data_IF_029189397264
#
_entry.id   IF_029189397264
#
_cell.length_a   1.000
_cell.length_b   1.000
_cell.length_c   1.000
_cell.angle_alpha   90.00
_cell.angle_beta   90.00
_cell.angle_gamma   90.00
#
_symmetry.space_group_name_H-M   'P 1'
#
loop_
_entity.id
_entity.type
_entity.pdbx_description
1 polymer ?
#
# COMPACT_ATOMS: atom_id res chain seq x y z
N UNK A 1 13.71 3.35 15.03
CA UNK A 1 13.20 2.82 15.63
C UNK A 1 11.49 2.69 15.73
N UNK A 2 10.79 1.47 15.80
CA UNK A 2 9.88 1.01 15.66
C UNK A 2 8.92 0.97 17.18
N UNK A 3 8.06 1.83 16.74
CA UNK A 3 6.90 1.64 18.20
C UNK A 3 5.77 1.02 17.76
N UNK A 4 4.90 0.21 18.74
CA UNK A 4 4.21 -0.99 18.81
C UNK A 4 2.73 -0.01 19.29
N UNK A 5 1.72 -0.13 18.76
CA UNK A 5 0.21 0.58 19.37
C UNK A 5 -0.99 -0.29 18.84
N UNK A 6 -2.16 -0.62 19.49
CA UNK A 6 -3.32 -1.12 18.82
C UNK A 6 -3.93 -0.36 18.82
N UNK A 7 -4.76 -0.40 17.23
CA UNK A 7 -5.67 0.41 16.79
C UNK A 7 -7.14 -0.16 16.60
N UNK A 8 -7.94 0.40 17.05
CA UNK A 8 -9.30 -0.01 16.78
C UNK A 8 -10.20 0.17 15.21
N UNK A 9 -10.83 -0.86 14.79
CA UNK A 9 -10.67 -0.77 13.40
C UNK A 9 -11.93 -1.55 13.03
N UNK A 10 -13.11 -1.03 12.46
CA UNK A 10 -14.87 -1.27 12.43
C UNK A 10 -14.57 -2.42 11.91
N UNK A 11 -14.30 -3.67 12.15
CA UNK A 11 -14.25 -5.00 11.40
C UNK A 11 -15.99 -5.08 11.42
N UNK A 12 -16.26 -5.61 10.20
CA UNK A 12 -17.33 -6.38 9.54
C UNK A 12 -17.82 -6.91 10.76
N UNK A 13 -17.51 -7.76 12.12
CA UNK A 13 -17.90 -8.87 13.11
C UNK A 13 -18.33 -7.46 14.31
N UNK A 14 -17.59 -6.67 13.82
CA UNK A 14 -17.48 -5.84 15.71
C UNK A 14 -16.03 -5.21 15.12
N UNK A 15 -16.17 -4.05 16.32
CA UNK A 15 -14.69 -3.01 16.37
C UNK A 15 -13.62 -4.45 16.80
N UNK A 16 -12.75 -4.75 15.82
CA UNK A 16 -11.27 -4.86 16.77
C UNK A 16 -9.98 -4.25 17.07
N UNK A 17 -9.51 -4.84 17.76
CA UNK A 17 -8.07 -4.23 18.12
C UNK A 17 -7.11 -4.86 17.03
N UNK A 18 -6.17 -4.04 16.09
CA UNK A 18 -4.93 -4.68 15.40
C UNK A 18 -4.10 -3.87 15.66
N UNK A 19 -2.98 -4.51 15.07
CA UNK A 19 -1.27 -3.86 15.74
C UNK A 19 -1.37 -2.46 14.91
N UNK A 20 -0.58 -1.82 15.36
CA UNK A 20 0.05 -0.38 14.45
C UNK A 20 1.40 -0.68 14.89
N UNK A 21 2.12 -0.24 13.78
CA UNK A 21 3.67 -0.27 13.43
C UNK A 21 4.23 1.33 13.06
N UNK A 22 4.54 1.99 14.13
CA UNK A 22 5.12 3.15 13.66
C UNK A 22 6.61 3.20 13.41
N UNK A 23 7.15 3.06 12.15
CA UNK A 23 8.62 3.78 12.46
C UNK A 23 8.92 4.82 12.25
N UNK A 24 10.03 5.06 12.95
CA UNK A 24 10.36 6.17 13.30
C UNK A 24 11.62 6.65 12.47
N UNK A 25 12.50 7.61 11.82
CA UNK A 25 13.47 7.73 10.86
C UNK A 25 14.66 8.08 12.01
N UNK A 26 16.37 7.70 11.36
CA UNK A 26 17.36 8.24 11.80
C UNK A 26 17.28 9.70 12.17
N UNK A 27 17.38 9.92 13.85
CA UNK A 27 17.60 11.13 14.10
C UNK A 27 16.38 12.11 14.88
N UNK A 28 15.40 10.70 14.71
CA UNK A 28 13.80 11.62 15.45
C UNK A 28 13.69 11.80 16.32
N UNK A 29 13.96 11.32 17.49
CA UNK A 29 14.59 11.78 18.84
C UNK A 29 16.10 13.08 18.81
N UNK A 30 16.85 13.70 17.73
CA UNK A 30 17.61 14.62 18.20
C UNK A 30 16.95 15.54 17.61
N UNK A 31 16.41 15.71 16.60
CA UNK A 31 15.96 17.43 15.62
C UNK A 31 14.52 17.32 16.03
N UNK A 32 14.82 17.35 16.73
CA UNK A 32 13.29 18.42 17.76
C UNK A 32 12.03 18.93 16.80
N UNK A 33 12.36 19.56 15.74
CA UNK A 33 11.29 20.37 15.22
C UNK A 33 11.18 20.33 13.71
N UNK A 34 12.13 19.27 13.79
CA UNK A 34 11.99 18.47 12.37
C UNK A 34 10.81 17.78 11.76
N UNK A 35 9.93 17.74 10.93
CA UNK A 35 9.07 17.16 10.45
C UNK A 35 9.16 16.21 9.67
N UNK A 36 8.23 15.30 8.97
CA UNK A 36 8.12 14.00 7.95
C UNK A 36 7.20 14.03 7.28
N UNK A 37 7.09 13.24 6.01
CA UNK A 37 5.83 12.96 5.25
C UNK A 37 6.02 11.34 6.15
N UNK A 38 4.61 10.94 5.90
CA UNK A 38 4.22 9.99 6.35
C UNK A 38 4.05 8.40 5.20
N UNK A 39 4.50 7.33 5.32
CA UNK A 39 4.08 6.42 4.33
C UNK A 39 3.38 5.61 5.22
N UNK A 40 1.58 5.56 4.64
CA UNK A 40 0.94 4.81 5.14
C UNK A 40 0.98 3.08 4.62
N UNK A 41 1.29 2.28 5.34
CA UNK A 41 1.00 0.24 4.38
C UNK A 41 0.21 -0.17 4.91
N UNK A 42 -0.12 -1.07 4.09
CA UNK A 42 -1.23 -1.89 4.32
C UNK A 42 0.04 -3.21 4.77
N UNK A 43 -0.92 -4.52 5.33
CA UNK A 43 -0.44 -5.64 5.69
C UNK A 43 1.24 -5.51 6.68
N UNK A 44 0.40 -4.15 7.77
CA UNK A 44 1.65 -4.14 8.70
C UNK A 44 2.21 -5.62 9.15
N UNK A 45 1.76 -6.57 9.59
CA UNK A 45 2.38 -7.69 9.71
C UNK A 45 3.69 -8.06 9.44
N UNK A 46 3.44 -7.64 7.71
CA UNK A 46 4.68 -8.07 6.97
C UNK A 46 5.66 -7.27 6.36
N UNK A 47 5.61 -6.34 7.46
CA UNK A 47 6.43 -4.56 6.87
C UNK A 47 8.28 -5.16 7.54
N UNK A 48 8.14 -5.14 8.78
CA UNK A 48 9.15 -4.42 9.60
C UNK A 48 9.86 -5.99 9.76
N UNK A 49 9.17 -7.02 10.11
CA UNK A 49 9.70 -8.13 11.11
C UNK A 49 9.37 -9.50 10.13
N UNK A 50 10.23 -10.75 10.25
CA UNK A 50 10.43 -11.79 9.61
C UNK A 50 9.56 -12.83 10.78
N UNK A 51 9.66 -12.92 12.10
CA UNK A 51 8.92 -13.41 12.98
C UNK A 51 7.24 -13.14 13.25
N UNK A 52 6.86 -11.74 12.60
CA UNK A 52 5.48 -10.95 12.44
C UNK A 52 4.88 -11.20 11.04
N UNK A 53 5.56 -11.80 10.23
CA UNK A 53 5.45 -12.07 8.81
C UNK A 53 4.45 -13.08 8.13
N UNK A 54 3.74 -13.15 7.74
CA UNK A 54 2.09 -14.26 7.42
C UNK A 54 3.23 -15.16 6.98
N UNK A 55 4.19 -15.25 6.21
CA UNK A 55 5.11 -16.23 5.54
C UNK A 55 6.30 -16.22 5.80
N UNK A 56 7.05 -15.99 7.44
CA UNK A 56 8.10 -15.87 7.94
C UNK A 56 8.74 -14.94 7.80
N UNK A 57 8.69 -13.97 6.39
CA UNK A 57 9.78 -13.11 5.69
C UNK A 57 9.28 -11.55 5.71
N UNK A 58 9.50 -10.79 5.49
CA UNK A 58 9.28 -8.86 5.65
C UNK A 58 9.67 -8.53 4.83
N UNK A 59 8.98 -7.24 4.13
CA UNK A 59 9.54 -6.45 3.30
C UNK A 59 11.03 -5.71 4.02
N UNK A 60 11.65 -6.29 4.68
CA UNK A 60 12.79 -5.05 5.64
C UNK A 60 12.97 -4.07 5.31
N UNK A 61 11.68 -3.45 5.60
CA UNK A 61 11.32 -1.75 5.32
C UNK A 61 12.05 -0.89 6.20
N UNK A 62 11.96 -1.25 7.53
CA UNK A 62 12.96 -0.71 8.50
C UNK A 62 14.02 -0.71 8.01
N UNK A 63 14.85 -2.04 8.05
CA UNK A 63 16.34 -1.88 7.97
C UNK A 63 16.76 -1.00 6.71
N UNK A 64 16.02 -1.10 5.36
CA UNK A 64 16.48 -0.09 4.45
C UNK A 64 15.83 1.45 4.36
N UNK A 65 15.12 1.86 4.78
CA UNK A 65 15.06 3.43 5.89
C UNK A 65 16.12 3.34 6.35
N UNK A 66 17.01 2.78 7.54
CA UNK A 66 17.64 3.31 8.17
C UNK A 66 19.39 3.22 7.53
N UNK A 67 19.77 2.31 6.37
CA UNK A 67 20.57 2.20 6.00
C UNK A 67 20.75 3.53 4.98
N UNK A 68 19.68 3.95 4.18
CA UNK A 68 19.65 4.85 3.32
C UNK A 68 19.28 6.65 4.10
N UNK A 69 18.87 6.10 5.19
CA UNK A 69 18.51 7.36 5.98
C UNK A 69 17.57 8.15 5.75
N UNK A 70 16.38 7.27 5.28
CA UNK A 70 15.49 8.38 4.63
C UNK A 70 14.98 8.86 5.68
N UNK A 71 14.36 9.91 5.48
CA UNK A 71 13.60 10.78 6.37
C UNK A 71 12.09 10.86 6.40
N UNK A 72 11.76 10.01 6.44
CA UNK A 72 10.32 9.16 6.37
C UNK A 72 9.37 8.48 7.66
N UNK A 73 8.59 9.17 7.87
CA UNK A 73 7.85 8.25 9.09
C UNK A 73 6.74 7.08 8.10
N UNK A 74 6.79 6.09 8.71
CA UNK A 74 5.89 4.59 8.48
C UNK A 74 5.41 4.50 9.23
N UNK A 75 3.88 4.20 8.76
CA UNK A 75 3.03 3.90 9.33
C UNK A 75 1.95 2.05 9.01
N UNK A 76 2.21 1.34 9.24
CA UNK A 76 1.93 0.01 8.74
C UNK A 76 1.20 -0.16 9.84
N UNK A 77 -0.49 -0.84 9.56
CA UNK A 77 -1.54 -1.03 10.01
C UNK A 77 -1.62 -2.90 9.92
N UNK A 78 -1.57 -3.85 10.82
CA UNK A 78 -2.08 -5.10 10.37
C UNK A 78 -4.01 -5.56 10.08
N UNK A 79 -3.37 -6.26 8.84
CA UNK A 79 -4.54 -6.37 8.43
C UNK A 79 -5.36 -7.42 8.95
N UNK A 80 -6.79 -7.62 8.49
CA UNK A 80 -7.87 -9.25 8.93
C UNK A 80 -6.56 -10.15 8.87
N UNK A 81 -6.52 -10.65 9.75
CA UNK A 81 -5.72 -12.06 9.82
C UNK A 81 -6.70 -13.15 9.98
N UNK A 82 -8.00 -13.28 10.34
CA UNK A 82 -8.83 -14.46 10.17
C UNK A 82 -8.77 -15.04 9.43
N UNK A 83 -9.14 -16.26 9.63
CA UNK A 83 -9.13 -17.58 8.52
C UNK A 83 -10.33 -17.27 7.28
N UNK A 84 -11.48 -16.44 7.79
CA UNK A 84 -12.39 -16.25 6.85
C UNK A 84 -12.00 -15.25 6.09
N UNK A 85 -11.00 -14.72 5.98
CA UNK A 85 -10.45 -13.83 4.67
C UNK A 85 -10.75 -12.56 4.59
N UNK A 86 -11.17 -12.06 5.35
CA UNK A 86 -11.82 -10.64 5.63
C UNK A 86 -10.82 -9.47 4.95
N UNK A 87 -9.53 -9.83 4.93
CA UNK A 87 -8.93 -9.16 4.13
C UNK A 87 -8.92 -9.05 3.01
N UNK A 88 -9.69 -9.94 2.11
CA UNK A 88 -9.75 -9.62 0.61
C UNK A 88 -11.07 -8.70 0.49
N UNK A 89 -12.04 -9.04 1.69
CA UNK A 89 -12.96 -8.12 1.24
C UNK A 89 -12.92 -6.52 1.77
N UNK A 90 -12.12 -6.21 2.81
CA UNK A 90 -11.53 -5.03 3.68
C UNK A 90 -10.50 -4.42 2.11
N UNK A 91 -9.63 -5.19 1.70
CA UNK A 91 -9.26 -4.34 0.67
C UNK A 91 -9.37 -4.44 -0.92
N UNK A 92 -11.01 -4.88 -1.15
CA UNK A 92 -11.47 -5.13 -2.49
C UNK A 92 -11.99 -3.78 -2.70
N UNK A 93 -12.10 -3.11 -3.75
CA UNK A 93 -13.11 -2.10 -4.27
C UNK A 93 -14.35 -2.34 -5.04
N UNK A 94 -14.47 -3.83 -5.61
CA UNK A 94 -15.28 -4.12 -6.39
C UNK A 94 -15.68 -6.13 -5.77
N UNK A 95 -17.44 -6.34 -5.91
CA UNK A 95 -17.71 -7.55 -5.53
C UNK A 95 -17.21 -8.57 -6.83
N UNK A 96 -16.57 -9.51 -5.21
CA UNK A 96 -15.58 -10.92 -6.16
C UNK A 96 -16.14 -12.18 -5.82
N UNK A 97 -16.45 -12.60 -6.63
CA UNK A 97 -16.99 -14.26 -6.21
C UNK A 97 -16.06 -15.63 -7.12
N UNK A 98 -15.16 -15.43 -6.31
CA UNK A 98 -13.98 -16.77 -7.30
C UNK A 98 -14.82 -18.34 -7.77
N UNK A 99 -14.61 -18.82 -8.45
CA UNK A 99 -15.18 -20.36 -8.10
C UNK A 99 -13.47 -20.88 -7.91
N UNK A 100 -13.73 -21.52 -6.48
CA UNK A 100 -12.79 -22.54 -6.20
C UNK A 100 -11.98 -22.45 -5.12
N UNK A 101 -10.61 -22.41 -4.80
CA UNK A 101 -9.93 -22.32 -3.57
C UNK A 101 -9.76 -20.97 -2.53
N UNK A 102 -9.62 -20.18 -3.05
CA UNK A 102 -9.56 -18.96 -2.50
C UNK A 102 -11.11 -18.32 -1.56
N UNK A 103 -11.80 -19.11 -1.95
CA UNK A 103 -13.41 -18.76 -0.60
C UNK A 103 -13.99 -18.03 -1.55
N UNK A 104 -14.98 -17.23 -1.03
CA UNK A 104 -15.97 -16.23 -1.41
C UNK A 104 -17.36 -16.23 -1.06
N UNK A 105 -18.06 -15.33 -1.44
CA UNK A 105 -17.79 -14.15 -1.98
C UNK A 105 -16.93 -13.14 -1.05
N UNK A 106 -16.35 -12.05 -1.79
CA UNK A 106 -15.93 -10.99 -1.73
C UNK A 106 -16.62 -9.46 -1.45
N UNK A 107 -17.17 -8.87 -0.44
CA UNK A 107 -17.70 -7.59 -0.24
C UNK A 107 -16.87 -6.62 -0.56
N UNK A 108 -17.03 -5.40 -1.31
CA UNK A 108 -16.61 -4.36 -2.22
C UNK A 108 -16.34 -3.22 -1.04
N UNK A 109 -15.35 -3.54 0.36
CA UNK A 109 -15.43 -2.64 1.37
C UNK A 109 -13.98 -1.68 1.46
N UNK A 110 -13.61 -1.24 0.21
CA UNK A 110 -12.39 -1.10 0.06
C UNK A 110 -12.54 0.73 0.97
N UNK A 111 -14.01 1.16 0.80
CA UNK A 111 -14.03 2.41 0.64
C UNK A 111 -14.26 2.59 2.39
N UNK A 112 -15.06 1.84 2.83
CA UNK A 112 -14.91 1.72 4.60
C UNK A 112 -13.63 1.26 4.97
N UNK A 113 -12.45 1.24 4.43
CA UNK A 113 -11.15 0.85 5.21
C UNK A 113 -10.62 2.29 4.87
N UNK A 114 -10.66 2.97 3.40
CA UNK A 114 -9.98 4.16 3.17
C UNK A 114 -10.64 5.36 4.31
N UNK A 115 -12.03 5.23 4.73
CA UNK A 115 -12.57 6.44 5.11
C UNK A 115 -11.80 6.09 6.67
N UNK A 116 -12.23 4.90 7.05
CA UNK A 116 -11.16 4.82 8.71
C UNK A 116 -9.82 5.25 8.68
N UNK A 117 -8.94 4.66 7.30
CA UNK A 117 -7.56 5.25 7.67
C UNK A 117 -7.62 6.91 7.57
N UNK A 118 -8.56 7.53 6.79
CA UNK A 118 -8.30 8.59 6.61
C UNK A 118 -9.40 9.98 7.88
N UNK A 119 -9.78 8.89 8.19
CA UNK A 119 -10.76 9.82 9.32
C UNK A 119 -10.52 8.98 11.00
N UNK A 120 -9.44 8.07 10.79
CA UNK A 120 -8.73 7.53 12.15
C UNK A 120 -7.71 7.25 12.27
N UNK A 121 -7.26 6.91 11.33
CA UNK A 121 -5.46 6.36 11.25
C UNK A 121 -4.62 7.56 11.11
N UNK A 122 -5.38 8.51 10.48
CA UNK A 122 -4.46 9.38 9.79
C UNK A 122 -4.26 10.70 10.62
N UNK A 123 -5.34 11.30 11.60
CA UNK A 123 -4.87 11.82 12.56
C UNK A 123 -4.48 11.32 14.09
N UNK A 124 -4.58 9.75 14.12
CA UNK A 124 -4.25 9.10 15.09
C UNK A 124 -2.34 9.54 15.09
N UNK A 125 -2.19 8.98 13.50
CA UNK A 125 -0.75 9.45 13.30
C UNK A 125 -0.22 10.86 13.48
N UNK A 126 -1.20 11.65 12.89
CA UNK A 126 -0.50 13.27 12.91
C UNK A 126 -0.91 13.91 14.63
N UNK A 127 -2.09 13.38 15.57
CA UNK A 127 -1.72 13.72 16.38
C UNK A 127 -0.54 13.51 17.46
N UNK A 128 0.78 12.20 17.00
CA UNK A 128 1.24 11.47 18.04
C UNK A 128 2.65 11.83 17.37
N UNK A 129 2.78 12.50 16.28
CA UNK A 129 4.15 12.23 15.28
C UNK A 129 4.23 13.48 15.32
N UNK A 130 5.95 14.39 14.52
CA UNK A 130 5.99 15.36 14.29
C UNK A 130 5.61 14.77 12.36
N UNK A 131 4.83 14.92 11.94
CA UNK A 131 4.20 14.90 10.45
C UNK A 131 3.81 15.98 9.99
N UNK A 132 4.44 16.07 8.82
CA UNK A 132 4.14 16.75 7.55
C UNK A 132 2.40 16.25 6.81
N UNK A 133 1.30 16.85 7.57
CA UNK A 133 0.12 16.28 7.33
C UNK A 133 -0.63 16.37 6.26
N UNK A 134 -0.28 17.56 5.45
CA UNK A 134 -0.61 17.79 4.12
C UNK A 134 -0.78 16.83 3.36
N UNK A 135 -1.54 16.99 1.78
CA UNK A 135 -1.12 16.43 0.60
C UNK A 135 0.03 15.76 0.16
N UNK A 136 0.84 16.67 0.24
CA UNK A 136 1.54 16.02 -0.73
C UNK A 136 3.16 15.60 0.10
N UNK A 137 3.05 15.22 1.46
CA UNK A 137 3.61 14.56 2.88
C UNK A 137 2.76 13.10 2.91
N UNK A 138 1.83 12.71 2.12
CA UNK A 138 0.76 11.53 2.68
C UNK A 138 0.75 10.78 1.69
N UNK A 139 1.67 9.40 1.78
CA UNK A 139 2.18 8.36 1.28
C UNK A 139 1.00 7.41 1.16
N UNK A 140 1.10 6.19 0.40
CA UNK A 140 0.57 5.03 0.51
C UNK A 140 1.30 3.95 -0.10
N UNK A 141 1.16 2.83 0.29
CA UNK A 141 1.68 1.51 -0.37
C UNK A 141 1.12 0.59 0.14
N UNK A 142 1.56 -0.67 -0.48
CA UNK A 142 0.77 -2.03 -0.26
C UNK A 142 1.34 -3.05 -1.57
N UNK A 143 1.14 -4.21 -1.26
CA UNK A 143 1.53 -5.08 -2.00
C UNK A 143 0.41 -6.18 -2.59
N UNK A 144 -0.32 -7.00 -3.51
CA UNK A 144 -1.34 -7.77 -3.98
C UNK A 144 -2.48 -6.86 -3.50
N UNK A 145 -2.87 -7.51 -2.78
CA UNK A 145 -4.29 -6.82 -2.44
C UNK A 145 -4.19 -5.12 -2.08
N UNK A 146 -2.74 -5.10 -0.79
CA UNK A 146 -2.75 -3.84 -0.52
C UNK A 146 -2.25 -3.00 -1.77
N UNK A 147 -1.88 -3.70 -2.66
CA UNK A 147 -1.03 -2.66 -4.39
C UNK A 147 -2.28 -2.17 -4.85
N UNK A 148 -3.80 -2.93 -5.01
CA UNK A 148 -4.99 -2.65 -5.40
C UNK A 148 -5.72 -1.57 -4.50
N UNK A 149 -5.66 -1.56 -3.21
CA UNK A 149 -5.78 -0.49 -2.34
C UNK A 149 -4.83 0.48 -2.35
N UNK A 150 -3.66 0.36 -2.73
CA UNK A 150 -2.88 1.77 -3.10
C UNK A 150 -3.33 2.56 -4.56
N UNK A 151 -3.85 1.96 -5.41
CA UNK A 151 -4.54 2.35 -7.31
C UNK A 151 -5.91 2.95 -5.73
N UNK A 152 -6.20 2.32 -5.62
CA UNK A 152 -7.97 2.92 -5.16
C UNK A 152 -7.84 3.81 -4.44
N UNK A 153 -7.17 3.95 -3.37
CA UNK A 153 -6.63 5.33 -2.86
C UNK A 153 -5.93 6.87 -3.72
N UNK A 154 -5.47 6.30 -4.48
CA UNK A 154 -4.76 7.01 -5.30
C UNK A 154 -6.18 7.92 -6.21
N UNK A 155 -6.47 7.05 -6.75
CA UNK A 155 -7.74 7.04 -7.80
C UNK A 155 -9.10 7.36 -7.12
N UNK A 156 -9.55 7.62 -5.84
CA UNK A 156 -10.42 7.99 -5.05
C UNK A 156 -10.10 8.96 -3.96
N UNK A 157 -9.03 8.99 -3.32
CA UNK A 157 -8.65 10.08 -2.66
C UNK A 157 -7.68 10.81 -2.53
N UNK A 158 -7.45 11.01 -4.23
CA UNK A 158 -6.24 11.93 -4.66
C UNK A 158 -5.73 13.35 -3.79
N UNK A 159 -6.96 14.10 -3.10
CA UNK A 159 -6.94 14.64 -2.31
C UNK A 159 -6.42 14.91 -0.71
N UNK A 160 -5.96 13.65 -0.51
CA UNK A 160 -5.74 12.79 0.74
C UNK A 160 -4.24 12.31 0.25
N UNK A 161 -4.08 11.77 -0.70
CA UNK A 161 -2.88 10.85 -1.00
C UNK A 161 -2.07 11.22 -2.30
N UNK A 162 -1.01 12.11 -2.15
CA UNK A 162 -0.28 12.41 -3.59
C UNK A 162 0.65 11.54 -4.22
N UNK A 163 0.94 10.49 -3.41
CA UNK A 163 2.10 9.28 -3.86
C UNK A 163 1.64 8.14 -3.25
N UNK A 164 1.50 7.05 -4.36
CA UNK A 164 1.37 5.78 -4.22
C UNK A 164 2.79 4.67 -4.46
N UNK A 165 3.10 3.82 -4.03
CA UNK A 165 3.50 2.67 -4.06
C UNK A 165 2.97 1.01 -4.66
N UNK A 166 2.43 0.72 -5.68
CA UNK A 166 1.53 -0.45 -6.08
C UNK A 166 2.51 -1.67 -5.96
N UNK A 167 2.70 -2.53 -5.57
CA UNK A 167 3.84 -3.79 -5.85
C UNK A 167 2.52 -4.67 -5.92
N UNK A 168 3.14 -5.08 -7.05
CA UNK A 168 2.79 -6.67 -8.11
C UNK A 168 0.94 -6.64 -7.54
N UNK A 169 -0.06 -5.45 -7.39
CA UNK A 169 -1.18 -5.16 -7.46
C UNK A 169 -2.04 -6.56 -8.08
N UNK A 170 -3.21 -6.91 -7.18
CA UNK A 170 -4.27 -7.88 -7.65
C UNK A 170 -5.01 -7.17 -8.59
N UNK A 171 -4.65 -6.93 -9.96
CA UNK A 171 -5.44 -6.33 -10.54
C UNK A 171 -6.83 -7.17 -11.24
N UNK A 172 -6.81 -8.68 -10.93
CA UNK A 172 -8.07 -9.43 -11.33
C UNK A 172 -9.15 -10.22 -11.18
N UNK A 173 -9.17 -9.22 -9.98
CA UNK A 173 -10.63 -9.28 -9.44
C UNK A 173 -11.57 -8.33 -10.03
N UNK A 174 -11.75 -6.93 -11.07
CA UNK A 174 -12.27 -6.41 -12.09
C UNK A 174 -11.33 -6.05 -12.71
N UNK A 175 -10.76 -6.37 -14.29
CA UNK A 175 -9.77 -5.46 -14.41
C UNK A 175 -10.55 -4.63 -15.31
N UNK A 176 -12.27 -4.61 -15.50
CA UNK A 176 -12.73 -3.55 -16.60
C UNK A 176 -13.47 -2.51 -16.06
N UNK A 177 -14.06 -3.01 -14.45
CA UNK A 177 -14.06 -1.65 -13.48
C UNK A 177 -12.95 -0.68 -13.04
N UNK A 178 -12.11 -1.31 -12.85
CA UNK A 178 -10.43 -1.00 -12.73
C UNK A 178 -10.19 0.42 -13.91
N UNK A 179 -10.17 -0.47 -15.65
CA UNK A 179 -9.74 0.71 -16.35
C UNK A 179 -10.71 1.92 -16.26
N UNK A 180 -12.44 1.43 -15.67
CA UNK A 180 -13.35 2.21 -16.22
C UNK A 180 -12.64 3.39 -14.57
N UNK A 181 -12.64 3.23 -13.83
CA UNK A 181 -12.12 4.01 -12.22
C UNK A 181 -11.01 4.59 -13.19
N UNK A 182 -9.64 3.82 -13.33
CA UNK A 182 -8.55 4.92 -13.88
C UNK A 182 -9.29 5.60 -14.81
N UNK A 183 -9.86 5.88 -15.92
CA UNK A 183 -10.27 6.46 -16.79
C UNK A 183 -10.92 7.63 -16.12
N UNK A 184 -11.96 7.54 -15.45
CA UNK A 184 -12.48 8.64 -14.73
C UNK A 184 -12.06 9.40 -13.22
N UNK A 185 -10.83 8.76 -12.87
CA UNK A 185 -9.56 9.59 -12.46
C UNK A 185 -9.55 10.79 -12.34
N UNK A 186 -9.36 12.55 -11.89
CA UNK A 186 -8.81 13.07 -12.13
C UNK A 186 -7.78 13.05 -10.64
N UNK A 187 -6.56 13.25 -11.10
CA UNK A 187 -5.29 12.96 -10.45
C UNK A 187 -4.61 14.49 -10.90
N UNK A 188 -4.19 14.96 -9.27
CA UNK A 188 -3.18 16.29 -10.12
C UNK A 188 -1.74 15.93 -10.36
N UNK A 189 -1.30 16.94 -11.23
CA UNK A 189 -0.28 16.39 -11.64
C UNK A 189 1.07 16.05 -10.85
N UNK A 190 1.16 16.31 -9.54
CA UNK A 190 2.31 16.88 -8.79
C UNK A 190 1.82 14.73 -8.19
N UNK A 191 0.92 14.07 -8.55
CA UNK A 191 0.60 12.93 -8.55
C UNK A 191 2.03 11.76 -8.43
N UNK A 192 2.19 11.10 -7.56
CA UNK A 192 3.22 10.20 -8.03
C UNK A 192 3.15 8.48 -7.41
N UNK A 193 3.10 7.83 -8.80
CA UNK A 193 2.56 6.64 -8.45
C UNK A 193 4.39 5.41 -9.09
N UNK A 194 4.64 4.55 -8.19
CA UNK A 194 5.46 3.32 -8.42
C UNK A 194 4.50 2.16 -8.48
N UNK A 195 4.79 1.56 -9.61
CA UNK A 195 3.65 -0.11 -9.75
C UNK A 195 4.67 -1.01 -10.68
N UNK A 196 4.76 -2.06 -10.01
CA UNK A 196 5.51 -3.05 -10.82
C UNK A 196 4.77 -4.05 -10.24
N UNK A 197 5.40 -5.41 -11.24
CA UNK A 197 5.00 -6.68 -11.53
C UNK A 197 5.56 -7.33 -12.05
N UNK A 198 6.03 -8.82 -11.27
CA UNK A 198 6.95 -9.65 -11.00
C UNK A 198 6.85 -11.11 -12.31
N UNK A 199 7.63 -10.96 -13.28
CA UNK A 199 7.51 -12.31 -14.47
C UNK A 199 7.01 -13.52 -14.12
N UNK A 200 7.74 -13.88 -12.95
CA UNK A 200 7.46 -15.06 -12.27
C UNK A 200 5.90 -15.77 -11.36
N UNK A 201 4.75 -14.71 -11.25
CA UNK A 201 4.21 -14.63 -10.39
C UNK A 201 2.88 -15.37 -11.34
N UNK A 202 2.11 -16.45 -10.01
CA UNK A 202 0.91 -17.72 -11.01
C UNK A 202 1.29 -18.23 -11.83
N UNK A 203 2.66 -18.71 -11.74
CA UNK A 203 3.05 -19.89 -12.65
C UNK A 203 3.17 -18.78 -14.07
N UNK A 204 4.11 -17.95 -14.04
CA UNK A 204 3.75 -17.10 -15.44
C UNK A 204 2.33 -16.62 -16.44
N UNK A 205 1.65 -16.85 -15.67
CA UNK A 205 0.02 -16.30 -16.18
C UNK A 205 0.15 -14.95 -16.89
N UNK A 206 -0.25 -15.01 -18.19
CA UNK A 206 0.19 -14.39 -19.12
C UNK A 206 -0.98 -12.81 -19.02
N UNK A 207 -2.11 -13.81 -18.10
CA UNK A 207 -3.49 -12.54 -18.60
C UNK A 207 -3.06 -11.49 -17.35
N UNK A 208 -2.93 -11.76 -15.76
CA UNK A 208 -2.35 -10.96 -15.21
C UNK A 208 -1.57 -9.78 -15.06
N UNK A 209 -0.28 -10.30 -15.70
CA UNK A 209 0.70 -9.43 -16.60
C UNK A 209 -0.16 -8.52 -17.84
N UNK A 210 -1.19 -9.15 -18.51
CA UNK A 210 -1.52 -8.11 -19.56
C UNK A 210 -2.33 -7.02 -18.65
N UNK A 211 -3.11 -7.44 -17.65
CA UNK A 211 -4.05 -6.89 -16.92
C UNK A 211 -2.76 -5.50 -16.45
N UNK A 212 -1.70 -5.74 -15.70
CA UNK A 212 -0.79 -4.58 -15.15
C UNK A 212 -0.19 -3.99 -16.58
N UNK A 213 0.02 -4.00 -17.85
CA UNK A 213 0.23 -3.23 -18.70
C UNK A 213 -0.90 -2.70 -19.08
N UNK A 214 -2.42 -3.14 -19.25
CA UNK A 214 -3.29 -2.27 -19.53
C UNK A 214 -3.83 -1.32 -18.96
N UNK A 215 -2.97 -1.53 -17.26
CA UNK A 215 -3.54 -0.38 -16.50
C UNK A 215 -2.46 0.82 -16.20
N UNK A 216 -1.46 0.19 -16.88
CA UNK A 216 -0.13 1.42 -16.99
C UNK A 216 -0.28 2.29 -17.82
N UNK A 217 -0.99 1.69 -19.20
CA UNK A 217 -0.77 2.56 -20.27
C UNK A 217 -1.73 3.10 -20.36
N UNK A 218 -3.09 3.08 -19.62
CA UNK A 218 -4.18 4.20 -19.50
C UNK A 218 -3.62 5.05 -17.99
N UNK A 219 -3.14 4.41 -17.12
CA UNK A 219 -2.06 6.04 -16.37
C UNK A 219 -0.94 6.42 -16.79
N UNK A 220 -0.43 5.91 -18.04
CA UNK A 220 0.36 6.39 -18.64
C UNK A 220 -0.17 8.02 -19.34
N UNK A 221 -1.32 7.75 -19.63
CA UNK A 221 -2.31 9.15 -20.36
C UNK A 221 -2.78 10.22 -19.71
N UNK A 222 -1.95 9.97 -17.73
CA UNK A 222 -2.44 10.93 -16.69
C UNK A 222 -1.42 11.69 -17.09
N UNK A 223 -1.80 12.80 -16.19
CA UNK A 223 -0.90 14.23 -16.27
C UNK A 223 0.07 13.92 -14.88
N UNK A 224 0.91 12.68 -14.63
CA UNK A 224 1.47 12.15 -13.14
C UNK A 224 2.47 11.76 -13.52
N UNK A 225 3.45 11.78 -12.55
CA UNK A 225 4.73 11.19 -12.26
C UNK A 225 4.81 9.49 -12.36
N UNK A 226 4.36 8.76 -13.24
CA UNK A 226 4.19 7.74 -13.05
C UNK A 226 5.74 6.48 -13.35
N UNK A 227 6.19 5.54 -12.57
CA UNK A 227 7.42 5.06 -12.62
C UNK A 227 6.59 3.21 -12.74
N UNK A 228 7.10 2.51 -13.87
CA UNK A 228 6.23 1.32 -13.78
C UNK A 228 7.30 0.06 -14.37
N UNK A 229 7.35 -1.07 -13.69
CA UNK A 229 8.04 -1.73 -13.58
C UNK A 229 8.03 -3.57 -14.02
N UNK A 230 8.51 -4.22 -15.02
CA UNK A 230 8.23 -5.64 -14.91
C UNK A 230 9.74 -6.53 -14.25
N UNK A 231 9.52 -7.42 -13.27
CA UNK A 231 10.71 -7.93 -12.66
C UNK A 231 10.50 -9.14 -12.91
N UNK A 232 11.69 -9.04 -13.95
CA UNK A 232 12.15 -10.56 -15.51
C UNK A 232 12.00 -11.47 -13.90
N UNK A 233 12.96 -11.43 -12.56
CA UNK A 233 13.37 -12.50 -11.67
C UNK A 233 12.14 -12.64 -9.84
N UNK A 234 11.09 -11.46 -10.23
CA UNK A 234 9.93 -11.13 -9.96
C UNK A 234 8.73 -12.31 -9.24
N UNK A 235 8.67 -12.55 -7.85
CA UNK A 235 7.52 -13.55 -7.67
C UNK A 235 6.65 -12.91 -6.61
N UNK A 236 5.53 -13.08 -6.60
CA UNK A 236 4.64 -12.81 -5.55
C UNK A 236 5.01 -13.10 -4.37
N UNK A 237 5.66 -12.54 -3.71
CA UNK A 237 6.02 -12.74 -2.18
C UNK A 237 7.14 -11.55 -1.78
N UNK A 238 7.28 -11.33 -0.58
CA UNK A 238 7.98 -10.42 0.29
C UNK A 238 9.27 -10.17 0.07
N UNK A 239 9.91 -11.44 -0.46
CA UNK A 239 11.54 -11.28 -0.58
C UNK A 239 11.81 -10.55 -2.07
N UNK A 240 10.46 -10.67 -2.49
CA UNK A 240 10.65 -9.84 -4.51
C UNK A 240 10.45 -8.54 -4.16
N UNK A 241 8.83 -7.76 -2.83
CA UNK A 241 9.10 -7.00 -2.60
C UNK A 241 10.19 -5.91 -2.12
N UNK A 242 10.80 -6.91 -1.09
CA UNK A 242 11.91 -5.93 -0.84
C UNK A 242 13.03 -5.98 -1.85
N UNK A 243 13.55 -6.76 -2.62
CA UNK A 243 14.08 -6.06 -3.79
C UNK A 243 13.72 -4.53 -4.59
N UNK A 244 12.05 -4.36 -4.61
CA UNK A 244 11.88 -3.34 -5.17
C UNK A 244 12.36 -1.91 -4.42
N UNK A 245 12.08 -2.00 -3.21
CA UNK A 245 12.04 -0.92 -2.27
C UNK A 245 13.33 0.34 -2.84
N UNK A 246 14.11 -0.50 -3.44
CA UNK A 246 15.80 0.55 -3.79
C UNK A 246 15.07 1.50 -5.20
N UNK A 247 14.08 1.19 -5.44
CA UNK A 247 13.22 1.94 -6.94
C UNK A 247 11.88 2.15 -5.97
N UNK A 248 10.95 2.00 -5.77
CA UNK A 248 9.91 2.14 -5.07
C UNK A 248 9.77 3.33 -4.06
N UNK A 249 10.58 3.66 -3.16
CA UNK A 249 11.02 4.46 -1.79
C UNK A 249 11.73 5.64 -2.55
N UNK A 250 12.41 6.19 -3.54
CA UNK A 250 13.09 6.89 -4.04
C UNK A 250 12.21 7.51 -4.81
N UNK A 251 11.63 7.07 -5.48
CA UNK A 251 9.96 7.54 -6.56
C UNK A 251 8.85 7.95 -5.55
N UNK A 252 9.08 7.45 -4.49
CA UNK A 252 7.44 8.22 -3.08
C UNK A 252 8.57 9.50 -2.84
N UNK A 253 9.71 9.37 -2.59
CA UNK A 253 10.90 10.57 -1.84
C UNK A 253 11.29 11.70 -3.07
N UNK A 254 10.82 11.45 -4.41
CA UNK A 254 11.07 12.50 -5.60
C UNK A 254 11.05 13.65 -5.35
N UNK A 255 11.69 14.55 -5.34
CA UNK A 255 11.23 16.33 -4.70
C UNK A 255 10.07 16.27 -3.43
N UNK A 256 11.17 15.65 -2.47
CA UNK A 256 10.87 15.66 -1.17
C UNK A 256 11.91 16.46 -0.24
#
# INVERSE_FOLDING_TARGET
MIKKFKITYPCFTGPEKRRLYVYLPRGYNIHKTKHYPVLYMFDGQNVFFDDNATYGKSWGLGKYLNQTKTPLIVAAYECNCHADNGRLSEYSPFYYNPQGEWGGPYEPRAEETMTWFINVLKPFIDSRFRTLPDRGHTFISGSSMGGLMTLYALLKHNDVFSRGAALSPTLDIDIDQLCQMIQAAELTPDTVLYMDYGRREFDYESWSRNNFVRSAQLLGSKDILLSTRLVPEGEHNEASWEKQLPFAIPTLMYNI
#
